data_IF_107919405988
#
_entry.id   IF_107919405988
#
_cell.length_a   1.000
_cell.length_b   1.000
_cell.length_c   1.000
_cell.angle_alpha   90.00
_cell.angle_beta   90.00
_cell.angle_gamma   90.00
#
_symmetry.space_group_name_H-M   'P 1'
#
loop_
_entity.id
_entity.type
_entity.pdbx_description
1 polymer ?
#
# COMPACT_ATOMS: atom_id res chain seq x y z
N UNK A 1 -11.86 12.79 -13.63
CA UNK A 1 -11.43 12.27 -12.26
C UNK A 1 -10.36 12.87 -11.78
N UNK A 2 -10.72 13.82 -10.64
CA UNK A 2 -9.39 14.13 -9.46
C UNK A 2 -8.83 12.98 -9.64
N UNK A 3 -7.54 13.38 -8.50
CA UNK A 3 -6.56 12.57 -7.77
C UNK A 3 -6.55 12.71 -6.85
N UNK A 4 -7.43 11.09 -5.89
CA UNK A 4 -7.67 10.88 -5.11
C UNK A 4 -6.86 11.46 -3.72
N UNK A 5 -5.63 11.33 -3.75
CA UNK A 5 -4.27 12.07 -2.68
C UNK A 5 -4.42 13.63 -2.50
N UNK A 6 -5.05 14.39 -3.87
CA UNK A 6 -4.97 15.76 -3.65
C UNK A 6 -6.22 16.26 -3.26
N UNK A 7 -7.38 15.27 -3.27
CA UNK A 7 -8.60 15.57 -2.89
C UNK A 7 -8.38 15.18 -1.04
N UNK A 8 -8.05 14.08 -0.70
CA UNK A 8 -7.88 13.69 0.50
C UNK A 8 -6.73 14.67 1.27
N UNK A 9 -6.28 15.14 0.80
CA UNK A 9 -4.92 16.22 1.15
C UNK A 9 -5.58 17.89 1.51
N UNK A 10 -6.92 18.15 0.76
CA UNK A 10 -7.45 19.17 0.71
C UNK A 10 -8.46 18.94 1.76
N UNK A 11 -9.13 17.94 1.61
CA UNK A 11 -10.12 17.61 3.37
C UNK A 11 -9.39 17.59 4.19
N UNK A 12 -7.92 17.15 4.59
CA UNK A 12 -7.22 17.17 5.71
C UNK A 12 -7.04 18.74 6.12
N UNK A 13 -6.47 19.49 5.14
CA UNK A 13 -6.80 21.21 5.38
C UNK A 13 -7.95 21.49 5.74
N UNK A 14 -8.71 21.50 5.28
CA UNK A 14 -9.93 22.13 5.48
C UNK A 14 -10.08 21.81 6.93
N UNK A 15 -10.52 20.47 7.18
CA UNK A 15 -10.77 20.03 8.22
C UNK A 15 -9.71 20.32 9.83
N UNK A 16 -8.26 20.81 9.79
CA UNK A 16 -7.55 21.45 10.36
C UNK A 16 -8.24 22.95 10.81
N UNK A 17 -8.15 23.62 9.20
CA UNK A 17 -8.94 24.84 9.64
C UNK A 17 -9.73 25.19 10.43
N UNK A 18 -10.78 24.29 10.23
CA UNK A 18 -12.50 24.53 10.68
C UNK A 18 -12.61 24.01 11.84
N UNK A 19 -11.72 22.53 12.19
CA UNK A 19 -12.01 22.04 13.45
C UNK A 19 -10.35 21.87 14.49
N UNK A 20 -9.68 22.52 14.36
CA UNK A 20 -8.34 22.29 14.63
C UNK A 20 -7.63 20.59 14.73
N UNK A 21 -6.22 20.70 15.24
CA UNK A 21 -5.55 19.20 14.81
C UNK A 21 -6.10 18.18 15.61
N UNK A 22 -6.47 17.74 16.86
CA UNK A 22 -6.99 17.36 17.40
C UNK A 22 -8.32 16.74 17.73
N UNK A 23 -9.05 17.47 16.75
CA UNK A 23 -10.59 17.08 16.45
C UNK A 23 -10.71 15.79 15.51
N UNK A 24 -11.64 15.08 16.25
CA UNK A 24 -12.22 13.94 15.60
C UNK A 24 -12.03 13.83 14.20
N UNK A 25 -12.95 15.03 13.30
CA UNK A 25 -13.13 14.67 12.15
C UNK A 25 -11.65 15.15 11.40
N UNK A 26 -11.10 15.90 12.18
CA UNK A 26 -9.50 15.72 11.34
C UNK A 26 -8.37 14.55 11.82
N UNK A 27 -8.71 13.53 12.77
CA UNK A 27 -8.40 12.53 12.83
C UNK A 27 -9.07 11.56 11.61
N UNK A 28 -10.20 11.59 11.29
CA UNK A 28 -10.51 10.70 10.10
C UNK A 28 -10.34 11.38 8.80
N UNK A 29 -10.01 12.42 8.60
CA UNK A 29 -9.36 13.08 7.59
C UNK A 29 -8.28 12.43 6.98
N UNK A 30 -7.30 12.44 8.75
CA UNK A 30 -6.11 12.30 8.52
C UNK A 30 -5.55 10.76 7.97
N UNK A 31 -6.65 9.97 8.70
CA UNK A 31 -6.75 8.62 8.35
C UNK A 31 -6.64 8.28 7.14
N UNK A 32 -7.91 9.03 6.29
CA UNK A 32 -8.66 9.22 4.93
C UNK A 32 -6.86 9.43 3.86
N UNK A 33 -6.39 10.27 4.62
CA UNK A 33 -5.57 10.73 3.88
C UNK A 33 -4.10 10.01 3.69
N UNK A 34 -3.97 8.75 4.38
CA UNK A 34 -3.05 7.94 4.67
C UNK A 34 -3.35 6.35 3.62
N UNK A 35 -4.43 6.46 3.94
CA UNK A 35 -5.24 5.34 3.26
C UNK A 35 -5.01 5.86 1.32
N UNK A 36 -5.28 6.94 1.29
CA UNK A 36 -5.36 7.59 -0.13
C UNK A 36 -3.54 7.04 -0.77
N UNK A 37 -3.03 7.70 -0.01
CA UNK A 37 -1.28 7.69 0.17
C UNK A 37 -0.49 6.31 -0.35
N UNK A 38 -1.03 5.48 0.68
CA UNK A 38 -0.87 4.31 0.68
C UNK A 38 -1.52 3.22 -0.47
N UNK A 39 -2.56 3.29 -0.93
CA UNK A 39 -3.39 3.13 -2.20
C UNK A 39 -2.45 3.47 -3.49
N UNK A 40 -2.54 4.75 -3.75
CA UNK A 40 -1.69 5.68 -4.64
C UNK A 40 0.22 4.86 -4.75
N UNK A 41 0.55 4.95 -4.12
CA UNK A 41 2.15 4.36 -3.79
C UNK A 41 2.07 2.36 -4.43
N UNK A 42 1.12 1.75 -3.57
CA UNK A 42 1.27 0.19 -4.03
C UNK A 42 0.57 0.09 -5.52
N UNK A 43 -0.25 1.13 -5.76
CA UNK A 43 -1.03 0.99 -7.27
C UNK A 43 0.86 1.55 -8.40
N UNK A 44 0.90 2.43 -7.98
CA UNK A 44 2.26 3.01 -8.82
C UNK A 44 3.20 1.77 -8.82
N UNK A 45 3.81 0.92 -7.81
CA UNK A 45 4.54 -0.09 -7.30
C UNK A 45 4.27 -1.02 -8.32
N UNK A 46 3.16 -1.79 -8.18
CA UNK A 46 2.41 -2.72 -8.54
C UNK A 46 2.59 -2.54 -10.31
N UNK A 47 2.17 -1.61 -10.76
CA UNK A 47 2.38 -0.79 -12.12
C UNK A 47 3.76 -0.71 -12.96
N UNK A 48 4.81 -0.44 -11.61
CA UNK A 48 6.18 -0.33 -12.23
C UNK A 48 6.98 -1.61 -12.74
N UNK A 49 5.79 -2.74 -11.73
CA UNK A 49 7.00 -4.07 -11.80
C UNK A 49 6.69 -4.58 -12.97
N UNK A 50 7.78 -5.26 -13.58
CA UNK A 50 7.40 -6.53 -14.36
C UNK A 50 6.46 -7.37 -14.08
N UNK A 51 5.84 -7.98 -15.03
CA UNK A 51 4.66 -9.04 -15.18
C UNK A 51 5.60 -10.06 -14.38
N UNK A 52 4.69 -10.93 -13.44
CA UNK A 52 5.48 -11.85 -12.65
C UNK A 52 5.26 -13.35 -13.63
N UNK A 53 6.47 -13.75 -13.92
CA UNK A 53 6.52 -15.29 -15.33
C UNK A 53 5.26 -16.47 -14.36
N UNK A 54 4.66 -16.87 -15.21
CA UNK A 54 3.68 -18.24 -14.49
C UNK A 54 3.63 -18.82 -13.75
N UNK A 55 5.28 -19.62 -13.02
CA UNK A 55 5.75 -20.08 -12.13
C UNK A 55 5.92 -19.34 -10.75
N UNK A 56 6.30 -17.83 -11.14
CA UNK A 56 5.96 -17.17 -9.71
C UNK A 56 5.01 -16.29 -9.39
N UNK A 57 3.60 -16.34 -10.38
CA UNK A 57 2.43 -16.01 -10.32
C UNK A 57 1.82 -17.34 -9.66
N UNK A 58 1.80 -18.68 -9.81
CA UNK A 58 1.73 -20.01 -9.17
C UNK A 58 2.11 -20.00 -7.51
N UNK A 59 3.09 -19.42 -7.11
CA UNK A 59 3.88 -19.49 -5.73
C UNK A 59 3.18 -18.43 -5.62
N UNK A 60 2.72 -17.31 -5.77
CA UNK A 60 2.28 -16.30 -5.17
C UNK A 60 1.09 -16.84 -4.53
N UNK A 61 -0.01 -17.12 -5.44
CA UNK A 61 -1.11 -17.60 -5.37
C UNK A 61 -1.35 -18.98 -4.40
N UNK A 62 -0.14 -20.06 -3.71
CA UNK A 62 -0.87 -20.62 -3.15
C UNK A 62 -0.40 -19.78 -1.58
N UNK A 63 0.65 -19.11 -1.91
CA UNK A 63 0.60 -18.48 -0.85
C UNK A 63 -0.61 -17.53 -0.19
N UNK A 64 -1.16 -16.95 -0.96
CA UNK A 64 -2.48 -15.91 -1.07
C UNK A 64 -3.87 -16.61 -0.24
N UNK A 65 -3.84 -18.57 -0.95
CA UNK A 65 -4.58 -19.11 -0.74
C UNK A 65 -4.55 -19.90 0.69
N UNK A 66 -3.21 -19.40 1.13
CA UNK A 66 -3.81 -20.40 2.90
C UNK A 66 -2.23 -21.18 3.04
N UNK A 67 -1.82 -21.75 1.68
CA UNK A 67 -0.89 -22.82 2.17
C UNK A 67 0.50 -22.14 3.10
N UNK A 68 0.89 -22.74 3.44
CA UNK A 68 2.19 -22.49 4.46
C UNK A 68 3.13 -21.89 3.49
N UNK A 69 3.60 -20.47 3.96
CA UNK A 69 4.91 -19.80 2.46
C UNK A 69 6.00 -20.74 2.75
N UNK A 70 6.08 -21.80 1.67
CA UNK A 70 7.34 -22.14 1.85
C UNK A 70 8.54 -21.77 2.11
N UNK A 71 9.34 -22.20 3.30
CA UNK A 71 10.63 -21.52 3.51
C UNK A 71 11.62 -21.80 2.71
N UNK A 72 11.53 -21.18 1.89
CA UNK A 72 12.90 -21.71 0.73
C UNK A 72 13.28 -19.75 0.06
N UNK A 73 13.87 -19.36 0.97
CA UNK A 73 14.88 -18.43 0.60
C UNK A 73 16.06 -18.26 1.68
N UNK A 74 16.26 -19.21 2.44
CA UNK A 74 17.63 -20.02 2.79
C UNK A 74 18.40 -20.96 1.70
N UNK A 75 18.89 -20.82 0.82
CA UNK A 75 19.99 -21.52 -0.32
C UNK A 75 21.23 -20.83 0.57
N UNK A 76 22.32 -21.69 1.47
CA UNK A 76 23.37 -21.50 1.48
C UNK A 76 24.61 -20.82 0.03
N UNK A 77 24.32 -19.93 -0.42
CA UNK A 77 25.37 -20.08 -1.28
C UNK A 77 26.95 -19.03 -0.63
N UNK A 78 27.77 -20.22 -0.97
CA UNK A 78 29.14 -20.20 -1.12
C UNK A 78 30.41 -19.14 0.11
N UNK A 79 30.56 -19.16 0.83
CA UNK A 79 32.01 -19.17 1.65
C UNK A 79 32.60 -20.09 1.11
N UNK A 80 34.02 -20.03 0.19
CA UNK A 80 35.20 -20.34 -0.23
C UNK A 80 36.15 -21.02 0.60
#
# INVERSE_FOLDING_TARGET
>A
MSDPVIEARANLARAVKLHGRDHEITEQARAAYREARLVSYVTATVDAAPPLSPETRARVAAILAGAPALDTANGPEVAA
#
